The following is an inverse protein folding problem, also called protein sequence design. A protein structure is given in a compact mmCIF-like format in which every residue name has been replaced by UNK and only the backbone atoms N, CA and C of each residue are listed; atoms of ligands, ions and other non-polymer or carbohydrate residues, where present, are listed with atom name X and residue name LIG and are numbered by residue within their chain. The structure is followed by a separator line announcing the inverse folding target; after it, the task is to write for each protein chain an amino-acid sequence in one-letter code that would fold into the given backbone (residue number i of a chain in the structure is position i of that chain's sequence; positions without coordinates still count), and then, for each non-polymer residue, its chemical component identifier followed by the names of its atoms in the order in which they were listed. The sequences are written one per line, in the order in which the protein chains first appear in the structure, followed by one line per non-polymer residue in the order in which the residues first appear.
data_IF_014820101441
#
_entry.id   IF_014820101441
#
_cell.length_a   1.000
_cell.length_b   1.000
_cell.length_c   1.000
_cell.angle_alpha   90.00
_cell.angle_beta   90.00
_cell.angle_gamma   90.00
#
_symmetry.space_group_name_H-M   'P 1'
#
loop_
_entity.id
_entity.type
_entity.pdbx_description
1 polymer ?
#
# COMPACT_ATOMS: atom_id res chain seq x y z
N UNK A 1 56.66 21.64 -19.09
CA UNK A 1 55.96 20.66 -18.70
C UNK A 1 54.48 20.86 -17.87
N UNK A 2 54.78 21.97 -17.08
CA UNK A 2 53.48 21.96 -15.98
C UNK A 2 52.10 22.38 -16.67
N UNK A 3 51.98 22.90 -18.07
CA UNK A 3 50.74 22.83 -18.78
C UNK A 3 50.04 21.61 -18.86
N UNK A 4 50.61 20.69 -19.15
CA UNK A 4 49.52 19.00 -19.54
C UNK A 4 49.18 18.34 -18.23
N UNK A 5 49.67 18.42 -17.29
CA UNK A 5 49.22 18.24 -16.09
C UNK A 5 48.44 18.65 -15.76
N UNK A 6 48.12 19.76 -15.35
CA UNK A 6 46.90 20.71 -15.37
C UNK A 6 45.82 20.62 -15.86
N UNK A 7 45.92 20.53 -17.23
CA UNK A 7 45.05 19.89 -18.33
C UNK A 7 44.41 18.67 -18.34
N UNK A 8 45.07 17.44 -17.75
CA UNK A 8 44.58 16.45 -17.12
C UNK A 8 43.31 16.28 -16.39
N UNK A 9 44.01 16.93 -15.25
CA UNK A 9 43.72 16.75 -13.87
C UNK A 9 42.30 18.09 -13.94
N UNK A 10 42.64 18.86 -14.89
CA UNK A 10 40.89 19.71 -15.37
C UNK A 10 39.88 18.72 -16.26
N UNK A 11 40.50 17.82 -16.96
CA UNK A 11 39.75 16.89 -17.66
C UNK A 11 39.23 15.64 -16.46
N UNK A 12 40.02 15.10 -15.58
CA UNK A 12 39.52 14.34 -14.81
C UNK A 12 38.62 14.77 -13.75
N UNK A 13 38.68 16.26 -13.39
CA UNK A 13 37.37 16.85 -12.60
C UNK A 13 36.15 16.84 -13.52
N UNK A 14 36.37 17.38 -14.16
CA UNK A 14 35.13 17.37 -15.29
C UNK A 14 34.25 16.15 -15.72
N UNK A 15 35.19 14.76 -15.71
CA UNK A 15 34.52 13.46 -15.52
C UNK A 15 34.23 13.10 -14.49
N UNK A 16 34.63 13.08 -13.47
CA UNK A 16 34.17 12.78 -11.67
C UNK A 16 32.65 13.85 -11.57
N UNK A 17 32.78 15.00 -12.14
CA UNK A 17 31.46 15.88 -11.91
C UNK A 17 30.73 15.20 -12.60
N UNK A 18 30.67 15.04 -13.86
CA UNK A 18 29.83 14.38 -15.26
C UNK A 18 29.41 13.10 -14.57
N UNK A 19 30.40 12.57 -13.80
CA UNK A 19 29.72 11.17 -13.75
C UNK A 19 29.29 11.04 -12.22
N UNK A 20 29.32 12.21 -11.09
CA UNK A 20 28.50 12.04 -10.01
C UNK A 20 27.20 12.79 -10.57
N UNK A 21 26.66 13.89 -11.29
CA UNK A 21 25.17 14.23 -11.98
C UNK A 21 24.73 13.41 -12.81
N UNK A 22 25.34 12.17 -13.53
CA UNK A 22 24.51 11.21 -14.27
C UNK A 22 24.30 10.48 -13.32
N UNK A 23 24.99 9.49 -12.36
CA UNK A 23 24.55 9.33 -11.14
C UNK A 23 23.89 9.80 -10.02
N UNK A 24 23.72 11.13 -9.86
CA UNK A 24 22.57 11.53 -9.31
C UNK A 24 21.00 11.42 -10.19
N UNK A 25 21.00 11.70 -11.07
CA UNK A 25 20.28 11.36 -11.97
C UNK A 25 19.66 10.65 -12.54
N UNK A 26 20.76 9.50 -13.03
CA UNK A 26 19.74 7.82 -13.02
C UNK A 26 19.31 7.10 -11.29
N UNK A 27 19.89 7.50 -10.16
CA UNK A 27 19.66 6.87 -8.75
C UNK A 27 17.90 8.22 -8.38
N UNK A 28 18.00 9.19 -8.87
CA UNK A 28 16.37 10.00 -8.82
C UNK A 28 15.04 8.83 -9.76
N UNK A 29 15.91 8.37 -10.60
CA UNK A 29 14.66 7.84 -11.54
C UNK A 29 14.77 6.02 -11.23
N UNK A 30 15.41 5.80 -9.88
CA UNK A 30 15.43 4.53 -9.26
C UNK A 30 14.83 4.93 -8.00
N UNK A 31 13.76 5.85 -7.60
CA UNK A 31 13.46 6.15 -6.59
C UNK A 31 11.53 6.36 -7.79
N UNK A 32 11.47 5.02 -8.29
CA UNK A 32 10.77 4.34 -9.26
C UNK A 32 9.59 3.76 -7.74
N UNK A 33 8.97 5.47 -7.27
CA UNK A 33 7.65 5.07 -6.41
C UNK A 33 6.75 4.01 -6.59
N UNK A 34 6.95 2.89 -5.66
CA UNK A 34 5.90 1.85 -5.73
C UNK A 34 4.99 2.13 -5.97
N UNK A 35 3.84 1.46 -6.90
CA UNK A 35 2.39 1.97 -7.22
C UNK A 35 1.56 2.42 -6.14
N UNK A 36 2.08 1.62 -5.05
CA UNK A 36 1.01 1.74 -3.73
C UNK A 36 2.21 2.40 -2.68
N UNK A 37 1.77 3.20 -1.89
CA UNK A 37 2.99 3.68 -0.55
C UNK A 37 1.83 3.84 0.72
N UNK A 38 2.02 2.21 1.00
CA UNK A 38 1.85 2.58 2.80
C UNK A 38 2.48 2.36 3.69
N UNK A 39 1.72 4.01 4.72
CA UNK A 39 2.70 3.94 5.80
C UNK A 39 2.76 3.44 7.08
N UNK A 40 3.17 3.50 7.93
CA UNK A 40 3.66 2.32 9.18
C UNK A 40 2.60 1.97 9.77
N UNK A 41 2.27 0.68 10.03
CA UNK A 41 1.67 0.10 11.06
C UNK A 41 0.91 0.61 11.77
N UNK A 42 -0.34 1.15 12.62
CA UNK A 42 -1.12 1.56 13.57
C UNK A 42 -1.57 0.64 14.52
N UNK A 43 -2.37 -0.53 13.92
CA UNK A 43 -2.60 -1.79 14.91
C UNK A 43 -2.33 -2.88 14.06
N UNK A 44 -2.40 -4.24 15.03
CA UNK A 44 -2.95 -5.37 14.26
C UNK A 44 -4.32 -6.01 15.06
N UNK A 45 -5.14 -7.24 14.17
CA UNK A 45 -6.02 -7.58 14.38
C UNK A 45 -6.04 -9.19 14.33
N UNK A 46 -6.63 -9.77 15.08
CA UNK A 46 -6.80 -11.38 15.63
C UNK A 46 -8.11 -12.27 14.51
N UNK A 47 -7.74 -13.10 13.93
CA UNK A 47 -8.53 -13.90 13.82
C UNK A 47 -8.88 -15.34 14.37
N UNK A 48 -10.09 -15.28 14.87
CA UNK A 48 -9.61 -17.09 15.86
C UNK A 48 -9.37 -18.43 14.74
N UNK A 49 -9.88 -17.84 13.53
CA UNK A 49 -10.00 -19.41 12.41
C UNK A 49 -9.57 -18.94 11.12
N UNK A 50 -8.71 -19.29 10.00
CA UNK A 50 -9.17 -19.25 8.81
C UNK A 50 -10.80 -19.25 8.04
N UNK A 51 -11.49 -19.65 8.68
CA UNK A 51 -12.46 -19.49 7.56
C UNK A 51 -13.39 -18.29 7.96
N UNK A 52 -12.88 -17.58 8.69
CA UNK A 52 -13.34 -16.13 9.19
C UNK A 52 -12.51 -15.15 8.01
N UNK A 53 -11.35 -15.51 8.06
CA UNK A 53 -10.92 -14.75 7.03
C UNK A 53 -11.60 -15.00 5.49
N UNK A 54 -11.75 -15.89 5.10
CA UNK A 54 -11.95 -17.03 4.00
C UNK A 54 -13.38 -15.85 3.92
N UNK A 55 -14.00 -15.75 4.66
CA UNK A 55 -15.70 -14.59 4.41
C UNK A 55 -15.25 -13.06 4.37
N UNK A 56 -13.91 -12.96 4.51
CA UNK A 56 -13.74 -11.49 3.89
C UNK A 56 -14.02 -11.13 2.84
N UNK A 57 -14.68 -9.24 2.71
CA UNK A 57 -14.41 -9.48 1.13
C UNK A 57 -13.65 -8.88 0.50
N UNK A 58 -13.26 -9.40 -0.57
CA UNK A 58 -11.82 -9.24 -1.37
C UNK A 58 -11.77 -8.33 -2.50
N UNK A 59 -11.31 -8.12 -3.45
CA UNK A 59 -11.47 -7.46 -4.89
C UNK A 59 -11.08 -8.27 -6.11
N UNK A 60 -12.29 -8.75 -6.18
CA UNK A 60 -12.23 -9.51 -8.08
C UNK A 60 -11.27 -8.76 -8.98
N UNK A 61 -10.65 -8.50 -9.52
CA UNK A 61 -10.00 -7.65 -10.64
C UNK A 61 -10.69 -8.54 -11.97
N UNK A 62 -11.05 -9.62 -12.45
CA UNK A 62 -11.17 -9.39 -13.64
C UNK A 62 -12.97 -9.31 -13.58
N UNK A 63 -13.48 -9.12 -12.47
CA UNK A 63 -15.09 -8.36 -12.43
C UNK A 63 -14.83 -6.54 -11.99
N UNK A 64 -13.78 -6.12 -11.32
CA UNK A 64 -13.79 -4.92 -11.20
C UNK A 64 -14.56 -4.13 -10.07
N UNK A 65 -14.77 -5.66 -9.16
CA UNK A 65 -15.88 -5.49 -8.20
C UNK A 65 -15.18 -6.17 -7.00
N UNK A 66 -16.24 -5.64 -6.04
CA UNK A 66 -15.48 -6.22 -4.75
C UNK A 66 -16.77 -7.74 -4.68
N UNK A 67 -16.09 -8.68 -3.76
CA UNK A 67 -16.69 -9.98 -3.65
C UNK A 67 -16.63 -10.28 -2.05
N UNK A 68 -17.87 -10.66 -1.79
CA UNK A 68 -18.07 -10.96 -0.36
C UNK A 68 -19.02 -12.50 0.11
N UNK A 69 -18.58 -13.66 0.24
CA UNK A 69 -19.84 -15.05 -0.09
C UNK A 69 -20.25 -15.21 -1.12
N UNK A 70 -19.59 -14.86 -2.26
CA UNK A 70 -19.83 -14.93 -3.81
C UNK A 70 -20.99 -14.27 -4.12
N UNK A 71 -21.23 -12.88 -3.30
CA UNK A 71 -21.66 -11.78 -3.74
C UNK A 71 -21.31 -10.72 -4.21
N UNK A 72 -21.82 -9.73 -4.66
CA UNK A 72 -20.91 -8.61 -5.36
C UNK A 72 -21.35 -7.71 -4.45
N UNK A 73 -20.29 -7.26 -3.58
CA UNK A 73 -20.08 -5.80 -2.39
C UNK A 73 -20.52 -4.46 -3.48
N UNK A 74 -21.80 -3.76 -3.15
CA UNK A 74 -22.12 -2.72 -4.09
C UNK A 74 -21.24 -1.50 -3.76
N UNK A 75 -21.22 -1.14 -2.52
CA UNK A 75 -20.48 -0.57 -1.61
C UNK A 75 -19.54 -1.03 -0.71
N UNK A 76 -18.06 -1.22 -1.28
CA UNK A 76 -17.37 -1.34 -0.09
C UNK A 76 -17.05 -0.72 1.53
N UNK A 77 -17.59 0.53 1.23
CA UNK A 77 -18.37 1.13 2.57
C UNK A 77 -19.07 1.01 3.35
N UNK A 78 -20.19 -0.14 3.22
CA UNK A 78 -20.66 -0.63 3.91
C UNK A 78 -20.46 -1.83 5.18
N UNK A 79 -18.35 -2.22 4.73
CA UNK A 79 -17.41 -3.02 5.46
C UNK A 79 -16.97 -2.18 6.48
N UNK A 80 -16.85 -0.89 6.36
CA UNK A 80 -15.95 0.03 7.25
C UNK A 80 -16.34 -1.11 8.53
N UNK A 81 -15.22 -0.81 9.56
CA UNK A 81 -15.15 -1.60 11.09
C UNK A 81 -14.92 -0.35 11.35
N UNK A 82 -15.32 0.32 12.59
CA UNK A 82 -15.37 1.20 13.85
C UNK A 82 -14.91 0.33 15.28
N UNK A 83 -13.81 0.62 15.71
CA UNK A 83 -13.02 0.12 17.03
C UNK A 83 -13.31 0.61 17.97
N UNK A 84 -13.90 1.99 17.78
CA UNK A 84 -14.22 2.88 19.17
C UNK A 84 -15.56 3.56 18.30
N UNK A 85 -16.74 3.16 18.40
CA UNK A 85 -17.77 3.78 17.87
C UNK A 85 -18.75 4.71 18.89
N UNK A 86 -18.16 4.98 20.19
CA UNK A 86 -18.67 5.70 20.95
C UNK A 86 -17.21 6.68 21.34
N UNK A 87 -16.35 6.49 20.55
CA UNK A 87 -14.93 7.73 20.90
C UNK A 87 -14.82 8.07 22.26
N UNK A 88 -14.78 6.76 23.12
CA UNK A 88 -14.12 6.56 24.18
C UNK A 88 -13.00 7.06 24.90
N UNK A 89 -12.07 6.32 23.85
CA UNK A 89 -10.24 5.99 23.55
C UNK A 89 -9.55 6.75 23.36
N UNK A 90 -8.23 7.04 23.31
CA UNK A 90 -7.36 8.02 23.44
C UNK A 90 -6.96 6.76 22.13
N UNK A 91 -6.95 5.56 22.05
CA UNK A 91 -6.41 4.60 21.50
C UNK A 91 -7.40 4.16 19.90
N UNK A 92 -8.15 5.00 19.73
CA UNK A 92 -8.85 4.40 18.58
C UNK A 92 -7.94 4.68 17.36
N UNK A 93 -8.24 3.85 16.50
CA UNK A 93 -7.09 3.78 15.26
C UNK A 93 -8.30 4.76 13.99
N UNK A 94 -9.96 5.05 14.52
CA UNK A 94 -10.82 5.07 13.19
C UNK A 94 -11.38 4.07 12.23
N UNK A 95 -12.27 4.73 11.79
CA UNK A 95 -13.20 3.71 10.49
C UNK A 95 -11.71 2.82 9.37
N UNK A 96 -11.86 1.63 9.25
CA UNK A 96 -10.74 1.42 8.49
C UNK A 96 -11.61 -0.21 7.65
N UNK A 97 -11.31 -0.59 6.92
CA UNK A 97 -11.70 -1.94 6.19
C UNK A 97 -10.77 -2.92 6.50
N UNK A 98 -11.14 -4.31 6.84
CA UNK A 98 -10.29 -5.71 6.22
C UNK A 98 -10.97 -6.55 5.21
N UNK A 99 -10.26 -6.41 4.35
CA UNK A 99 -9.92 -7.27 3.07
C UNK A 99 -9.17 -8.40 3.25
N UNK A 100 -9.50 -9.31 2.48
CA UNK A 100 -8.57 -10.64 1.84
C UNK A 100 -8.06 -10.22 0.56
N UNK A 101 -6.98 -11.05 0.03
CA UNK A 101 -6.52 -10.69 -1.62
C UNK A 101 -7.06 -12.04 -1.58
N UNK A 102 -7.41 -11.67 -3.41
CA UNK A 102 -7.82 -12.58 -4.22
C UNK A 102 -6.64 -13.77 -4.06
N UNK A 103 -7.04 -14.93 -3.59
CA UNK A 103 -6.38 -16.60 -3.70
C UNK A 103 -5.28 -16.24 -4.92
N UNK A 104 -4.18 -16.93 -4.63
CA UNK A 104 -3.37 -17.12 -5.26
C UNK A 104 -2.73 -16.12 -6.43
N UNK A 105 -3.19 -14.61 -5.95
CA UNK A 105 -2.29 -13.42 -6.86
C UNK A 105 -0.74 -13.03 -6.10
N UNK A 106 -0.56 -12.51 -7.33
CA UNK A 106 0.76 -11.55 -6.58
C UNK A 106 0.62 -10.35 -6.64
N UNK A 107 1.58 -9.55 -6.37
CA UNK A 107 1.89 -8.26 -6.13
C UNK A 107 0.83 -7.02 -6.81
N UNK A 108 0.04 -7.70 -8.11
CA UNK A 108 -0.46 -6.71 -8.75
C UNK A 108 -1.51 -6.90 -8.00
N UNK A 109 -2.68 -8.23 -7.43
CA UNK A 109 -3.59 -8.00 -6.79
C UNK A 109 -3.66 -7.21 -5.44
N UNK A 110 -2.41 -7.23 -5.13
CA UNK A 110 -2.03 -6.42 -3.80
C UNK A 110 -2.76 -4.67 -4.35
N UNK A 111 -1.48 -4.25 -5.50
CA UNK A 111 -1.38 -2.75 -5.67
C UNK A 111 -3.38 -2.96 -6.31
N UNK A 112 -3.81 -3.72 -7.02
CA UNK A 112 -5.43 -3.01 -7.42
C UNK A 112 -6.33 -2.99 -6.50
N UNK A 113 -6.47 -3.65 -5.50
CA UNK A 113 -6.68 -3.79 -4.18
C UNK A 113 -7.37 -2.33 -3.36
N UNK A 114 -5.67 -2.10 -3.64
CA UNK A 114 -5.54 -0.87 -2.43
C UNK A 114 -6.01 0.03 -3.52
N UNK A 115 -5.82 0.37 -4.41
CA UNK A 115 -5.75 1.45 -5.36
C UNK A 115 -7.83 1.10 -5.83
N UNK A 116 -8.70 0.36 -5.38
CA UNK A 116 -9.63 0.16 -5.58
C UNK A 116 -10.02 1.05 -4.50
N UNK A 117 -9.71 0.69 -2.86
CA UNK A 117 -10.21 1.62 -1.74
C UNK A 117 -9.73 2.63 -1.71
N UNK A 118 -8.53 3.33 -1.98
CA UNK A 118 -8.07 4.84 -2.39
C UNK A 118 -8.87 5.56 -3.50
N UNK A 119 -9.35 4.68 -4.03
CA UNK A 119 -10.58 5.79 -5.17
C UNK A 119 -11.78 5.49 -4.29
N UNK A 120 -12.32 5.11 -3.41
CA UNK A 120 -13.16 5.37 -2.72
C UNK A 120 -12.98 6.20 -1.11
N UNK A 121 -12.01 6.27 -1.23
CA UNK A 121 -11.44 7.24 0.18
C UNK A 121 -11.50 6.57 1.48
N UNK A 122 -11.20 5.34 1.68
CA UNK A 122 -10.96 4.34 2.02
C UNK A 122 -9.40 4.56 2.42
N UNK A 123 -8.96 5.01 3.27
CA UNK A 123 -7.26 5.27 3.71
C UNK A 123 -6.68 4.14 4.93
N UNK A 124 -7.43 3.93 5.85
CA UNK A 124 -7.21 3.00 6.59
C UNK A 124 -7.73 1.56 6.31
N UNK A 125 -6.68 0.20 6.37
CA UNK A 125 -6.75 -0.82 5.67
C UNK A 125 -6.66 -2.25 6.29
N UNK A 126 -6.84 -3.36 6.61
CA UNK A 126 -6.13 -4.65 7.42
C UNK A 126 -6.37 -5.53 6.30
N UNK A 127 -5.08 -5.52 5.32
CA UNK A 127 -5.27 -6.70 4.37
C UNK A 127 -4.81 -7.86 4.74
N UNK A 128 -5.28 -8.88 4.33
CA UNK A 128 -4.78 -10.33 4.49
C UNK A 128 -4.75 -11.01 3.65
N UNK A 129 -3.56 -12.12 3.49
CA UNK A 129 -3.44 -13.26 2.51
C UNK A 129 -4.57 -14.42 2.99
N UNK A 130 -5.06 -14.54 2.05
CA UNK A 130 -6.19 -15.71 2.21
C UNK A 130 -5.43 -16.90 2.02
N UNK A 131 -4.25 -17.34 0.90
CA UNK A 131 -3.44 -18.07 0.53
C UNK A 131 -2.47 -18.61 1.68
N UNK A 132 -1.90 -17.14 2.20
CA UNK A 132 -0.66 -17.71 3.74
C UNK A 132 -0.78 -16.59 4.58
N UNK A 133 -2.16 -17.02 5.37
CA UNK A 133 -2.44 -15.66 6.10
C UNK A 133 -0.59 -15.93 7.34
N UNK A 134 -0.56 -14.76 8.14
CA UNK A 134 1.02 -14.62 9.09
C UNK A 134 -0.40 -15.11 9.85
N UNK A 135 0.12 -16.10 10.83
CA UNK A 135 -0.10 -16.88 11.97
C UNK A 135 0.92 -16.85 13.31
N UNK A 136 0.73 -16.61 14.33
CA UNK A 136 1.48 -17.13 15.40
C UNK A 136 0.82 -17.53 16.60
N UNK A 137 1.27 -18.40 16.80
CA UNK A 137 0.88 -19.25 18.04
C UNK A 137 -0.71 -20.07 17.97
N UNK A 138 -0.85 -20.41 16.88
CA UNK A 138 -2.51 -20.42 16.33
C UNK A 138 -3.34 -19.60 15.61
N UNK A 139 -2.89 -18.09 16.28
CA UNK A 139 -3.73 -17.04 15.95
C UNK A 139 -3.31 -16.76 14.81
N UNK A 140 -4.51 -16.01 13.64
CA UNK A 140 -4.34 -15.58 12.90
C UNK A 140 -3.69 -14.10 12.53
N UNK A 141 -3.43 -12.99 12.22
CA UNK A 141 -3.11 -11.80 12.12
C UNK A 141 -3.37 -10.87 11.32
N UNK A 142 -3.53 -9.65 11.07
CA UNK A 142 -3.61 -8.67 9.75
C UNK A 142 -3.01 -7.27 10.25
N UNK A 143 -2.08 -7.06 9.94
CA UNK A 143 -1.75 -5.44 10.45
C UNK A 143 -2.43 -4.26 9.59
N UNK A 144 -2.87 -3.36 10.42
CA UNK A 144 -4.20 -2.36 9.89
C UNK A 144 -2.79 -0.90 9.48
N UNK A 145 -2.83 -0.62 8.03
CA UNK A 145 -1.96 0.30 7.71
C UNK A 145 -2.44 1.51 7.04
N UNK A 146 -1.99 2.50 7.15
CA UNK A 146 -2.35 3.70 6.33
C UNK A 146 -1.99 3.75 4.96
N UNK A 147 -2.76 3.89 3.85
CA UNK A 147 -2.62 4.26 2.52
C UNK A 147 -2.08 5.35 2.50
N UNK A 148 -1.28 6.11 1.89
CA UNK A 148 -0.61 7.07 2.15
C UNK A 148 -0.63 7.76 0.73
N UNK A 149 -0.52 6.93 -0.73
CA UNK A 149 -0.47 7.63 -1.74
C UNK A 149 -0.52 6.10 -2.78
N UNK A 150 -1.14 6.35 -4.11
CA UNK A 150 -1.35 5.47 -5.16
C UNK A 150 -0.68 6.21 -6.34
N UNK A 151 -0.27 5.65 -7.58
CA UNK A 151 -0.31 5.83 -8.84
C UNK A 151 -1.92 5.58 -9.42
N UNK A 152 -2.64 6.95 -9.79
CA UNK A 152 -3.76 6.60 -10.41
C UNK A 152 -3.73 6.21 -11.83
N UNK A 153 -4.90 6.39 -12.95
CA UNK A 153 -4.89 5.54 -14.09
C UNK A 153 -3.78 6.27 -15.56
N UNK A 154 -3.51 7.22 -14.87
CA UNK A 154 -1.98 8.10 -15.51
C UNK A 154 -0.80 7.91 -15.23
N UNK A 155 -0.87 6.97 -14.11
CA UNK A 155 0.45 6.80 -13.32
C UNK A 155 0.89 7.98 -12.39
N UNK A 156 0.06 8.89 -12.24
CA UNK A 156 0.70 10.18 -11.38
C UNK A 156 0.24 9.28 -10.19
N UNK A 157 1.17 9.72 -8.95
CA UNK A 157 1.13 9.69 -7.80
C UNK A 157 0.28 10.86 -7.14
N UNK A 158 -1.03 10.00 -6.24
CA UNK A 158 -1.93 10.65 -6.16
C UNK A 158 -2.12 10.81 -4.30
N UNK A 159 -2.37 11.47 -3.39
CA UNK A 159 -2.35 10.81 -2.17
C UNK A 159 -3.80 10.47 -1.50
N UNK A 160 -3.81 9.07 -0.79
CA UNK A 160 -5.59 8.75 -0.39
C UNK A 160 -5.73 10.11 0.26
N UNK A 161 -7.11 10.42 -0.10
CA UNK A 161 -8.21 11.57 0.85
C UNK A 161 -9.02 10.88 1.65
N UNK A 162 -9.26 10.57 3.09
CA UNK A 162 -9.53 9.61 3.92
C UNK A 162 -10.64 10.35 3.90
N UNK A 163 -12.10 10.11 3.58
CA UNK A 163 -13.56 10.60 3.98
C UNK A 163 -14.19 10.09 5.46
N UNK A 164 -14.04 9.38 5.74
CA UNK A 164 -14.25 8.55 7.12
C UNK A 164 -13.81 8.86 8.29
N UNK A 165 -12.00 9.65 8.40
CA UNK A 165 -11.74 10.03 9.78
C UNK A 165 -11.00 11.58 9.72
N UNK A 166 -11.83 12.05 9.10
CA UNK A 166 -11.60 13.45 8.85
C UNK A 166 -12.43 14.03 9.82
#
# INVERSE_FOLDING_TARGET
MIKIERKILVGACLALILANLCWYSFDRDNDQSADVQLGTTIAALSFSDKASIDKLPYYDRAQTAWIKDSAVVKDITTELVDDDPQNLGPDSVGKYVVVRLERETGSTAYIETIKALASRGICLVALVDATNPRQEEGVFWADISRIIRVKNARGQSVNCHDRFNT
#
